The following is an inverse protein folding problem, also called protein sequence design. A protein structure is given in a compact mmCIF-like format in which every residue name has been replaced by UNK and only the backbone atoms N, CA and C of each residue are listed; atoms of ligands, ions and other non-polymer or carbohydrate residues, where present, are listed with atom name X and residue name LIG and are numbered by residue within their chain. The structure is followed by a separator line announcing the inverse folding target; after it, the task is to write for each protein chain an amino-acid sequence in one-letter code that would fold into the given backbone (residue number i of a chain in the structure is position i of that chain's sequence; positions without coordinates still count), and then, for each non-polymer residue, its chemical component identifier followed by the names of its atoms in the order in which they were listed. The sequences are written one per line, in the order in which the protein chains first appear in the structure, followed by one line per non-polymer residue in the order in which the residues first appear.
data_IF_787999548829
#
_entry.id   IF_787999548829
#
_cell.length_a   1.000
_cell.length_b   1.000
_cell.length_c   1.000
_cell.angle_alpha   90.00
_cell.angle_beta   90.00
_cell.angle_gamma   90.00
#
_symmetry.space_group_name_H-M   'P 1'
#
loop_
_entity.id
_entity.type
_entity.pdbx_description
1 polymer ?
#
# COMPACT_ATOMS: atom_id res chain seq x y z
N UNK A 1 0.23 -10.00 -3.26
CA UNK A 1 1.28 -10.03 -2.56
C UNK A 1 1.69 -10.99 -3.86
N UNK A 2 1.29 -11.98 -4.45
CA UNK A 2 1.88 -13.01 -5.06
C UNK A 2 2.26 -12.83 -6.97
N UNK A 3 2.19 -11.85 -7.19
CA UNK A 3 2.61 -10.91 -8.15
C UNK A 3 3.67 -10.26 -8.40
N UNK A 4 4.50 -9.68 -6.81
CA UNK A 4 5.38 -8.79 -6.26
C UNK A 4 6.21 -9.93 -6.09
N UNK A 5 6.34 -11.06 -5.19
CA UNK A 5 6.87 -12.21 -5.68
C UNK A 5 7.37 -12.72 -6.47
N UNK A 6 6.49 -12.53 -7.86
CA UNK A 6 7.16 -13.07 -8.77
C UNK A 6 8.44 -12.46 -9.23
N UNK A 7 8.75 -10.98 -9.20
CA UNK A 7 9.93 -10.90 -9.71
C UNK A 7 11.13 -11.22 -8.24
N UNK A 8 11.53 -12.17 -8.15
CA UNK A 8 11.92 -12.56 -6.67
C UNK A 8 13.59 -12.03 -7.19
N UNK A 9 14.29 -12.02 -8.21
CA UNK A 9 15.55 -11.19 -8.11
C UNK A 9 15.44 -9.27 -8.02
N UNK A 10 14.34 -9.02 -7.73
CA UNK A 10 14.50 -7.85 -7.25
C UNK A 10 14.38 -7.50 -6.06
N UNK A 11 14.08 -8.11 -4.91
CA UNK A 11 13.55 -8.68 -3.64
C UNK A 11 14.96 -9.34 -3.01
N UNK A 12 14.78 -8.70 -1.44
CA UNK A 12 15.99 -9.40 -0.61
C UNK A 12 15.54 -10.78 -0.62
N UNK A 13 16.97 -11.41 -0.93
CA UNK A 13 17.52 -12.88 -0.40
C UNK A 13 18.75 -12.90 0.05
N UNK A 14 19.24 -13.98 1.00
CA UNK A 14 20.21 -13.80 1.71
C UNK A 14 21.62 -14.45 1.01
N UNK A 15 21.32 -14.77 -0.40
CA UNK A 15 22.14 -15.76 -1.11
C UNK A 15 22.38 -14.78 -2.50
N UNK A 16 22.06 -13.17 -2.55
CA UNK A 16 22.03 -12.09 -3.23
C UNK A 16 23.44 -11.78 -3.19
N UNK A 17 24.49 -12.19 -4.36
CA UNK A 17 25.73 -10.91 -4.32
C UNK A 17 25.45 -9.61 -5.34
N UNK A 18 24.30 -9.68 -5.69
CA UNK A 18 24.07 -8.12 -5.75
C UNK A 18 24.13 -6.68 -5.12
N UNK A 19 24.44 -5.40 -5.58
CA UNK A 19 24.39 -4.80 -5.07
C UNK A 19 22.95 -4.13 -4.69
N UNK A 20 22.81 -4.41 -3.19
CA UNK A 20 21.91 -3.75 -2.42
C UNK A 20 21.45 -2.58 -3.06
N UNK A 21 19.84 -2.76 -3.20
CA UNK A 21 19.02 -1.68 -3.47
C UNK A 21 17.90 -1.41 -2.68
N UNK A 22 17.19 0.03 -2.75
CA UNK A 22 16.39 -0.10 -1.32
C UNK A 22 15.21 -0.68 -1.45
N UNK A 23 14.53 -1.46 -2.74
CA UNK A 23 13.62 -2.18 -2.78
C UNK A 23 14.43 -3.94 -2.08
N UNK A 24 15.40 -4.12 -2.20
CA UNK A 24 16.39 -5.41 -1.97
C UNK A 24 16.41 -5.46 -0.30
N UNK A 25 16.29 -4.29 0.43
CA UNK A 25 16.13 -4.04 1.74
C UNK A 25 15.59 -5.46 2.24
N UNK A 26 15.68 -5.99 3.30
CA UNK A 26 15.28 -7.56 4.26
C UNK A 26 13.84 -6.56 4.52
N UNK A 27 13.47 -5.74 4.90
CA UNK A 27 11.95 -4.99 4.94
C UNK A 27 11.33 -4.38 3.85
N UNK A 28 11.72 -4.35 3.18
CA UNK A 28 10.88 -3.60 1.76
C UNK A 28 9.87 -4.16 2.06
N UNK A 29 9.68 -5.44 1.88
CA UNK A 29 7.58 -5.95 1.60
C UNK A 29 6.92 -5.82 2.61
N UNK A 30 7.53 -5.94 3.93
CA UNK A 30 7.24 -5.50 5.09
C UNK A 30 6.57 -4.53 5.30
N UNK A 31 7.10 -3.13 4.81
CA UNK A 31 6.80 -1.52 4.58
C UNK A 31 5.57 -1.98 3.31
N UNK A 32 5.50 -2.59 2.28
CA UNK A 32 4.45 -1.94 0.96
C UNK A 32 3.13 -2.99 2.05
N UNK A 33 3.18 -4.12 3.30
CA UNK A 33 2.21 -4.28 3.89
C UNK A 33 1.66 -3.49 4.56
N UNK A 34 2.59 -3.23 5.46
CA UNK A 34 2.14 -2.02 6.42
C UNK A 34 1.32 -0.56 5.69
N UNK A 35 2.05 -0.04 4.78
CA UNK A 35 1.12 1.20 3.94
C UNK A 35 -0.20 0.33 3.82
N UNK A 36 -0.25 -0.62 2.93
CA UNK A 36 -1.63 -0.87 2.68
C UNK A 36 -2.83 -0.89 3.87
N UNK A 37 -2.36 -2.09 4.89
CA UNK A 37 -3.15 -1.46 6.05
C UNK A 37 -3.00 -0.62 6.95
N UNK A 38 -2.05 0.08 6.65
CA UNK A 38 -2.69 1.46 7.21
C UNK A 38 -3.53 2.24 6.42
N UNK A 39 -3.49 2.35 4.93
CA UNK A 39 -4.46 2.92 3.98
C UNK A 39 -5.77 1.97 4.54
N UNK A 40 -5.69 0.97 4.28
CA UNK A 40 -6.99 0.14 4.59
C UNK A 40 -7.92 0.68 5.90
N UNK A 41 -7.27 0.56 6.89
CA UNK A 41 -7.39 1.42 8.57
C UNK A 41 -8.46 2.15 7.91
N UNK A 42 -7.62 3.45 7.48
CA UNK A 42 -8.56 4.49 7.56
C UNK A 42 -10.04 4.32 7.22
N UNK A 43 -9.99 3.37 6.16
CA UNK A 43 -11.60 3.47 5.68
C UNK A 43 -12.44 1.99 6.23
N UNK A 44 -11.24 1.29 6.88
CA UNK A 44 -12.50 0.05 7.36
C UNK A 44 -12.14 -1.05 7.32
N UNK A 45 -11.25 -1.62 6.15
CA UNK A 45 -10.94 -2.81 5.34
C UNK A 45 -9.61 -3.11 6.02
N UNK A 46 -9.00 -4.11 5.43
CA UNK A 46 -8.03 -5.04 6.17
C UNK A 46 -6.99 -4.48 5.29
N UNK A 47 -6.50 -3.79 4.18
CA UNK A 47 -5.87 -3.30 3.02
C UNK A 47 -6.58 -2.22 2.01
N UNK A 48 -5.89 -1.21 1.80
CA UNK A 48 -5.98 0.35 1.03
C UNK A 48 -5.05 0.55 0.24
N UNK A 49 -5.20 0.26 -1.43
CA UNK A 49 -4.32 0.94 -2.00
C UNK A 49 -4.04 2.68 -2.54
N UNK A 50 -3.56 3.42 -1.58
CA UNK A 50 -4.02 4.77 -2.20
C UNK A 50 -3.38 5.65 -3.79
N UNK A 51 -4.27 6.00 -4.41
CA UNK A 51 -4.06 6.62 -5.36
C UNK A 51 -4.36 8.43 -5.12
N UNK A 52 -3.34 9.05 -5.85
CA UNK A 52 -3.70 10.65 -6.02
C UNK A 52 -4.19 10.99 -7.15
N UNK A 53 -5.18 11.60 -7.59
CA UNK A 53 -5.54 12.30 -8.90
C UNK A 53 -5.60 14.04 -8.87
N UNK A 54 -4.86 14.59 -9.96
CA UNK A 54 -4.53 15.80 -10.06
C UNK A 54 -5.84 16.78 -10.03
N UNK A 55 -6.66 16.41 -10.91
CA UNK A 55 -7.41 16.93 -11.45
C UNK A 55 -9.06 16.95 -10.17
N UNK A 56 -10.20 17.48 -10.06
CA UNK A 56 -11.40 17.18 -9.24
C UNK A 56 -11.59 15.63 -9.71
N UNK A 57 -12.27 14.92 -8.91
CA UNK A 57 -12.72 13.77 -8.57
C UNK A 57 -14.06 13.79 -8.77
N UNK A 58 -15.02 13.32 -9.79
CA UNK A 58 -16.37 13.80 -10.09
C UNK A 58 -16.85 12.11 -9.41
N UNK A 59 -17.72 12.65 -8.18
CA UNK A 59 -18.46 11.83 -7.65
C UNK A 59 -20.07 12.26 -7.41
N UNK A 60 -20.94 11.34 -6.89
CA UNK A 60 -22.51 11.72 -7.50
C UNK A 60 -22.74 12.44 -6.19
N UNK A 61 -22.69 12.20 -4.79
CA UNK A 61 -22.91 12.99 -3.62
C UNK A 61 -21.42 12.80 -2.78
N UNK A 62 -20.78 14.05 -2.59
CA UNK A 62 -19.35 14.33 -1.73
C UNK A 62 -20.13 14.26 -0.34
N UNK A 63 -21.11 14.61 0.44
CA UNK A 63 -21.36 14.08 1.67
C UNK A 63 -21.65 13.38 1.97
N UNK A 64 -22.56 12.24 1.17
CA UNK A 64 -22.49 10.57 1.35
C UNK A 64 -21.25 10.18 1.53
N UNK A 65 -20.17 10.50 0.08
CA UNK A 65 -18.56 10.05 0.00
C UNK A 65 -18.11 10.24 1.57
N UNK A 66 -17.81 11.36 2.06
CA UNK A 66 -17.15 11.72 3.27
C UNK A 66 -17.57 11.27 4.62
N UNK A 67 -19.38 11.16 4.66
CA UNK A 67 -20.09 10.78 5.69
C UNK A 67 -19.47 9.30 5.81
N UNK A 68 -19.04 8.48 5.09
CA UNK A 68 -19.06 6.86 5.08
C UNK A 68 -18.61 6.29 6.48
N UNK A 69 -18.69 5.20 7.37
CA UNK A 69 -17.73 4.53 8.39
C UNK A 69 -16.00 5.00 7.78
N UNK A 70 -15.32 5.83 8.47
CA UNK A 70 -13.73 5.74 8.42
C UNK A 70 -13.21 5.00 10.04
N UNK A 71 -12.40 4.58 10.08
CA UNK A 71 -11.60 4.66 11.47
C UNK A 71 -10.53 5.62 11.21
N UNK A 72 -10.91 6.63 11.87
CA UNK A 72 -10.29 7.41 12.20
C UNK A 72 -10.11 7.83 13.57
N UNK A 73 -10.63 7.12 14.21
CA UNK A 73 -9.88 7.15 15.83
C UNK A 73 -10.12 5.57 16.27
N UNK A 74 -8.89 4.50 16.48
CA UNK A 74 -8.51 3.99 16.97
C UNK A 74 -7.67 4.35 18.40
#
# INVERSE_FOLDING_TARGET
MSAIRAHASQFYSAESKDPTTRIAEKGFLQQIEWRLRYYGSLIGVTAGEPFYVREALNVDDPIVLLTRPMNIYS
#
